data_IF_311986489123
#
_entry.id   IF_311986489123
#
_cell.length_a   1.000
_cell.length_b   1.000
_cell.length_c   1.000
_cell.angle_alpha   90.00
_cell.angle_beta   90.00
_cell.angle_gamma   90.00
#
_symmetry.space_group_name_H-M   'P 1'
#
loop_
_entity.id
_entity.type
_entity.pdbx_description
1 polymer ?
#
# COMPACT_ATOMS: atom_id res chain seq x y z
N UNK A 1 0.62 -54.00 8.75
CA UNK A 1 1.78 -53.69 8.56
C UNK A 1 1.85 -52.57 8.07
N UNK A 2 1.78 -51.44 8.47
CA UNK A 2 2.16 -50.05 8.09
C UNK A 2 1.14 -49.45 6.96
N UNK A 3 0.39 -48.63 6.64
CA UNK A 3 -0.22 -48.30 5.52
C UNK A 3 1.22 -47.02 5.40
N UNK A 4 1.87 -46.83 4.54
CA UNK A 4 2.38 -46.38 4.08
C UNK A 4 1.61 -44.09 3.41
N UNK A 5 1.32 -43.50 4.50
CA UNK A 5 0.45 -42.40 4.46
C UNK A 5 1.73 -41.20 3.92
N UNK A 6 1.51 -41.21 2.22
CA UNK A 6 2.50 -40.01 1.77
C UNK A 6 1.70 -38.88 2.35
N UNK A 7 2.61 -38.07 3.26
CA UNK A 7 2.79 -36.69 3.28
C UNK A 7 2.79 -35.97 2.59
N UNK A 8 2.07 -35.85 1.75
CA UNK A 8 2.05 -34.37 0.50
C UNK A 8 1.70 -33.35 1.31
N UNK A 9 3.04 -32.85 1.79
CA UNK A 9 3.01 -31.26 2.55
C UNK A 9 2.51 -30.49 1.26
N UNK A 10 1.77 -30.14 1.12
CA UNK A 10 1.04 -29.68 0.04
C UNK A 10 1.87 -28.06 0.52
N UNK A 11 2.68 -27.04 0.12
CA UNK A 11 3.11 -26.26 0.46
C UNK A 11 1.89 -25.01 0.31
N UNK A 12 2.01 -25.39 2.05
CA UNK A 12 0.43 -23.92 2.06
C UNK A 12 1.21 -22.46 1.42
N UNK A 13 0.12 -21.90 0.35
CA UNK A 13 0.67 -20.36 0.35
C UNK A 13 0.25 -19.95 1.03
N UNK A 14 1.43 -19.61 1.61
CA UNK A 14 1.27 -18.96 3.13
C UNK A 14 0.59 -17.82 2.84
N UNK A 15 -0.57 -17.02 2.77
CA UNK A 15 -1.03 -15.85 2.83
C UNK A 15 -0.58 -14.59 3.46
N UNK A 16 -0.66 -13.75 3.25
CA UNK A 16 -0.06 -12.50 3.86
C UNK A 16 -1.53 -11.52 3.89
N UNK A 17 -0.81 -10.68 4.72
CA UNK A 17 -1.31 -9.17 4.68
C UNK A 17 -0.60 -8.16 4.31
N UNK A 18 -1.72 -7.05 3.29
CA UNK A 18 0.25 -6.18 2.53
C UNK A 18 0.19 -4.87 3.17
N UNK A 19 0.55 -4.31 4.01
CA UNK A 19 1.15 -2.65 4.28
C UNK A 19 1.70 -2.23 2.99
N UNK A 20 1.10 -1.47 2.32
CA UNK A 20 2.16 -0.66 1.27
C UNK A 20 2.35 1.14 1.53
N UNK A 21 3.11 1.88 1.08
CA UNK A 21 3.54 3.14 1.07
C UNK A 21 4.29 2.63 -0.25
N UNK A 22 4.21 4.11 -1.15
CA UNK A 22 4.88 4.16 -2.30
C UNK A 22 5.19 5.95 -2.46
N UNK A 23 6.03 6.15 -3.40
CA UNK A 23 6.40 7.60 -4.12
C UNK A 23 4.60 8.33 -5.02
N UNK A 24 4.85 9.58 -4.90
CA UNK A 24 3.52 10.18 -5.58
C UNK A 24 4.51 10.08 -7.16
N UNK A 25 3.37 10.77 -7.76
CA UNK A 25 3.93 10.55 -9.06
C UNK A 25 4.58 12.19 -9.44
N UNK A 26 5.52 11.79 -10.16
CA UNK A 26 5.95 13.11 -10.25
C UNK A 26 5.36 14.56 -11.23
N UNK A 27 5.86 15.48 -10.43
CA UNK A 27 5.21 16.74 -11.31
C UNK A 27 5.23 17.21 -12.53
N UNK A 28 4.83 17.67 -13.45
CA UNK A 28 5.12 17.33 -14.83
C UNK A 28 6.43 18.25 -15.43
N UNK A 29 6.62 19.13 -14.33
CA UNK A 29 7.99 20.04 -14.62
C UNK A 29 9.13 19.66 -13.29
N UNK A 30 8.73 18.30 -12.48
CA UNK A 30 10.05 18.03 -11.45
C UNK A 30 11.37 17.62 -12.33
N UNK A 31 12.65 18.03 -11.41
CA UNK A 31 14.20 17.79 -12.32
C UNK A 31 14.50 16.18 -11.99
N UNK A 32 13.38 15.81 -10.72
CA UNK A 32 13.90 14.41 -10.24
C UNK A 32 13.06 13.38 -11.22
N UNK A 33 13.12 12.46 -12.14
CA UNK A 33 12.42 11.46 -12.08
C UNK A 33 12.10 10.32 -11.89
N UNK A 34 11.74 10.08 -10.74
CA UNK A 34 11.21 8.75 -9.48
C UNK A 34 10.25 8.45 -9.68
N UNK A 35 8.95 8.67 -9.90
CA UNK A 35 8.13 8.21 -10.55
C UNK A 35 6.89 8.66 -11.49
N UNK A 36 7.52 8.51 -12.90
CA UNK A 36 7.17 9.34 -14.44
C UNK A 36 5.85 8.78 -14.53
N UNK A 37 4.84 10.02 -14.55
CA UNK A 37 3.82 9.32 -15.76
C UNK A 37 3.72 8.00 -16.24
N UNK A 38 4.72 7.94 -17.17
CA UNK A 38 5.37 7.02 -18.16
C UNK A 38 5.31 5.43 -17.45
N UNK A 39 5.42 5.12 -16.58
CA UNK A 39 5.35 4.03 -15.53
C UNK A 39 4.62 3.51 -14.79
N UNK A 40 3.14 4.24 -14.81
CA UNK A 40 2.18 4.38 -14.46
C UNK A 40 1.74 2.99 -14.63
N UNK A 41 1.34 2.26 -15.69
CA UNK A 41 1.22 1.08 -16.37
C UNK A 41 2.03 -0.44 -16.17
N UNK A 42 3.07 0.18 -15.59
CA UNK A 42 4.21 -0.72 -15.34
C UNK A 42 3.61 -0.92 -14.06
N UNK A 43 4.43 0.02 -13.18
CA UNK A 43 3.79 -0.08 -11.44
C UNK A 43 2.13 -0.79 -11.34
N UNK A 44 0.90 -0.27 -12.05
CA UNK A 44 0.27 -1.37 -11.88
C UNK A 44 0.37 -2.70 -12.16
N UNK A 45 0.56 -2.75 -13.29
CA UNK A 45 1.10 -4.00 -13.75
C UNK A 45 1.98 -5.41 -12.15
N UNK A 46 2.78 -4.75 -12.12
CA UNK A 46 3.31 -5.07 -10.83
C UNK A 46 2.63 -5.60 -9.63
N UNK A 47 2.14 -4.46 -9.15
CA UNK A 47 1.31 -4.54 -8.57
C UNK A 47 0.07 -5.57 -8.74
N UNK A 48 -0.54 -6.00 -9.78
CA UNK A 48 -1.45 -6.89 -9.58
C UNK A 48 -0.65 -8.55 -9.23
N UNK A 49 0.35 -8.41 -9.44
CA UNK A 49 1.15 -9.66 -9.49
C UNK A 49 1.42 -10.07 -7.45
N UNK A 50 1.64 -8.96 -7.21
CA UNK A 50 1.88 -8.64 -5.47
C UNK A 50 0.57 -8.95 -4.69
N UNK A 51 -0.57 -8.25 -5.44
CA UNK A 51 -2.16 -8.17 -4.64
C UNK A 51 -2.59 -9.47 -5.31
N UNK A 52 -1.89 -10.96 -5.89
CA UNK A 52 -3.06 -11.89 -5.63
C UNK A 52 -3.80 -12.36 -4.66
N UNK A 53 -5.19 -12.50 -4.99
CA UNK A 53 -6.11 -12.73 -4.24
C UNK A 53 -5.93 -14.09 -3.73
N UNK A 54 -5.16 -15.26 -4.44
CA UNK A 54 -5.04 -16.55 -3.84
C UNK A 54 -3.93 -16.49 -2.46
N UNK A 55 -2.81 -15.62 -2.93
CA UNK A 55 -2.04 -15.02 -2.06
C UNK A 55 -2.50 -14.21 -0.62
N UNK A 56 -2.92 -13.36 -0.89
CA UNK A 56 -3.00 -11.87 -0.38
C UNK A 56 -4.78 -12.02 0.43
N UNK A 57 -4.50 -11.67 1.51
CA UNK A 57 -5.85 -11.70 2.74
C UNK A 57 -6.57 -10.10 2.49
N UNK A 58 -5.53 -8.91 2.78
CA UNK A 58 -5.96 -8.15 2.57
C UNK A 58 -4.96 -7.13 2.59
N UNK A 59 -5.05 -5.52 1.82
CA UNK A 59 -4.14 -4.37 1.63
C UNK A 59 -4.90 -3.06 2.57
N UNK A 60 -3.16 -3.04 3.31
CA UNK A 60 -3.76 -1.55 4.07
C UNK A 60 -2.51 -0.69 4.14
N UNK A 61 -3.25 0.70 3.27
CA UNK A 61 -2.30 1.45 2.95
C UNK A 61 -3.19 2.83 3.39
N UNK A 62 -2.41 4.16 2.27
CA UNK A 62 -3.28 5.22 2.74
C UNK A 62 -3.83 5.24 1.07
N UNK A 63 -4.68 6.45 0.80
CA UNK A 63 -4.78 6.75 -1.06
C UNK A 63 -4.34 8.20 -1.36
N UNK A 64 -3.03 8.12 -1.10
CA UNK A 64 -2.39 8.98 -2.02
C UNK A 64 -1.87 9.00 -3.38
N UNK A 65 -1.88 10.12 -4.10
CA UNK A 65 -1.58 9.71 -5.48
C UNK A 65 -0.11 8.45 -5.72
N UNK A 66 -0.24 8.17 -7.09
CA UNK A 66 0.44 7.10 -7.68
C UNK A 66 0.30 5.72 -6.74
N UNK A 67 1.51 5.05 -5.98
CA UNK A 67 1.23 3.56 -6.00
C UNK A 67 0.17 3.08 -4.91
N UNK A 68 -0.51 4.17 -3.69
CA UNK A 68 -1.71 4.04 -2.90
C UNK A 68 -2.69 3.57 -3.51
N UNK A 69 -3.36 4.65 -4.76
CA UNK A 69 -4.19 4.22 -5.62
C UNK A 69 -4.35 3.70 -6.69
N UNK A 70 -3.43 3.32 -7.04
CA UNK A 70 -2.95 2.37 -7.93
C UNK A 70 -3.21 0.55 -7.62
N UNK A 71 -2.62 0.63 -6.34
CA UNK A 71 -2.82 -0.57 -5.42
C UNK A 71 -4.29 -1.05 -5.39
N UNK A 72 -4.90 0.05 -4.52
CA UNK A 72 -6.25 0.18 -4.29
C UNK A 72 -6.83 -0.04 -5.46
N UNK A 73 -6.92 0.12 -6.78
CA UNK A 73 -7.74 0.15 -7.74
C UNK A 73 -7.13 -1.56 -7.52
N UNK A 74 -6.24 -2.09 -8.07
CA UNK A 74 -5.69 -3.04 -8.20
C UNK A 74 -6.56 -4.14 -7.27
N UNK A 75 -6.53 -3.86 -6.01
CA UNK A 75 -7.59 -4.34 -4.68
C UNK A 75 -8.62 -5.04 -4.87
N UNK A 76 -9.52 -3.64 -5.65
CA UNK A 76 -10.98 -3.50 -5.95
C UNK A 76 -11.26 -4.03 -6.75
N UNK A 77 -10.18 -4.40 -7.97
CA UNK A 77 -10.84 -5.29 -9.04
C UNK A 77 -10.42 -6.49 -8.69
N UNK A 78 -9.73 -7.30 -8.16
CA UNK A 78 -9.60 -8.53 -7.66
C UNK A 78 -10.34 -9.01 -6.23
N UNK A 79 -11.55 -7.97 -5.90
CA UNK A 79 -12.44 -7.81 -4.49
C UNK A 79 -11.47 -7.94 -3.47
N UNK A 80 -10.46 -7.70 -3.53
CA UNK A 80 -9.72 -8.02 -1.86
C UNK A 80 -10.39 -6.81 -0.89
N UNK A 81 -10.08 -7.22 0.36
CA UNK A 81 -10.05 -6.41 1.28
C UNK A 81 -9.33 -5.22 1.28
N UNK A 82 -9.82 -4.28 1.63
CA UNK A 82 -9.20 -3.07 1.72
C UNK A 82 -8.86 -2.24 2.82
N UNK A 83 -8.53 -2.10 3.78
CA UNK A 83 -8.21 -0.75 4.94
C UNK A 83 -7.13 0.13 4.47
N UNK A 84 -8.37 1.51 4.27
CA UNK A 84 -7.67 2.85 4.17
C UNK A 84 -7.29 3.36 5.18
N UNK A 85 -6.49 4.42 5.42
CA UNK A 85 -5.95 5.23 6.68
C UNK A 85 -5.61 6.40 5.86
N UNK A 86 -6.58 7.24 6.28
CA UNK A 86 -6.24 8.90 6.42
C UNK A 86 -5.34 9.11 7.48
N UNK A 87 -4.69 10.15 6.84
CA UNK A 87 -4.49 11.30 8.53
C UNK A 87 -5.35 12.55 9.02
N UNK A 88 -6.33 12.39 7.90
CA UNK A 88 -7.40 13.50 7.83
C UNK A 88 -8.78 13.52 6.93
N UNK A 89 -9.49 14.24 7.33
CA UNK A 89 -10.77 14.18 6.35
C UNK A 89 -10.28 14.07 4.99
N UNK A 90 -11.74 13.10 4.37
CA UNK A 90 -10.90 12.56 2.62
C UNK A 90 -11.07 14.14 1.77
N UNK A 91 -11.81 15.17 2.05
CA UNK A 91 -11.46 16.41 1.48
C UNK A 91 -10.35 17.33 1.79
N UNK A 92 -9.86 16.99 2.66
CA UNK A 92 -8.17 17.86 3.16
C UNK A 92 -7.22 16.75 2.77
N UNK A 93 -7.18 15.63 3.03
CA UNK A 93 -6.40 14.17 2.40
C UNK A 93 -6.59 14.53 0.76
N UNK A 94 -7.75 14.85 0.02
CA UNK A 94 -7.42 14.98 -1.35
C UNK A 94 -6.71 16.07 -1.94
N UNK A 95 -7.20 17.33 -1.55
CA UNK A 95 -6.45 18.65 -1.61
C UNK A 95 -4.52 18.31 -1.49
N UNK A 96 -4.21 17.71 -0.14
CA UNK A 96 -2.56 17.43 0.00
C UNK A 96 -2.22 16.67 -1.22
N UNK A 97 -2.70 15.76 -1.03
CA UNK A 97 -2.13 14.29 -1.17
C UNK A 97 -2.49 13.97 -2.86
N UNK A 98 -3.56 14.40 -2.95
CA UNK A 98 -4.27 13.82 -4.70
C UNK A 98 -4.06 15.47 -5.57
N UNK A 99 -4.97 16.04 -5.66
CA UNK A 99 -5.45 16.74 -6.15
C UNK A 99 -4.42 17.64 -7.21
N UNK A 100 -3.39 17.85 -6.41
CA UNK A 100 -2.02 18.71 -7.16
C UNK A 100 -1.23 17.91 -8.22
N UNK A 101 -1.74 16.51 -8.25
CA UNK A 101 -1.35 15.79 -9.23
C UNK A 101 -2.13 15.12 -10.55
N UNK A 102 -1.37 15.52 -11.97
CA UNK A 102 -1.66 15.62 -13.09
C UNK A 102 -1.54 13.60 -13.11
N UNK A 103 -2.86 13.14 -13.79
CA UNK A 103 -3.76 11.81 -14.05
C UNK A 103 -4.48 11.77 -13.71
N UNK A 104 -5.27 10.24 -13.52
CA UNK A 104 -6.79 9.95 -12.88
C UNK A 104 -6.84 10.20 -11.37
N UNK A 105 -5.77 10.61 -11.04
CA UNK A 105 -5.79 10.40 -9.30
C UNK A 105 -6.87 10.74 -8.31
N UNK A 106 -7.92 11.99 -8.77
CA UNK A 106 -8.72 12.73 -8.30
C UNK A 106 -10.35 11.18 -8.27
N UNK A 107 -10.15 11.04 -9.83
CA UNK A 107 -11.09 10.02 -10.23
C UNK A 107 -11.24 8.93 -9.56
N UNK A 108 -10.26 8.22 -8.98
CA UNK A 108 -9.47 7.00 -8.68
C UNK A 108 -9.86 7.26 -7.05
N UNK A 109 -9.54 8.75 -6.84
CA UNK A 109 -9.90 8.78 -5.37
C UNK A 109 -11.54 8.85 -4.87
N UNK A 110 -12.10 9.32 -5.57
CA UNK A 110 -13.78 9.43 -5.39
C UNK A 110 -14.14 8.33 -5.62
N UNK A 111 -13.81 7.35 -6.58
CA UNK A 111 -14.48 6.32 -6.98
C UNK A 111 -14.01 4.98 -5.79
N UNK A 112 -12.73 5.08 -5.01
CA UNK A 112 -12.17 4.11 -4.19
C UNK A 112 -12.15 4.60 -2.89
N UNK A 113 -12.68 6.05 -2.41
CA UNK A 113 -12.50 6.46 -0.70
C UNK A 113 -13.98 6.97 -0.68
N UNK A 114 -14.46 7.96 -1.80
CA UNK A 114 -15.67 8.72 -0.88
C UNK A 114 -16.66 8.01 -1.48
N UNK A 115 -16.56 7.07 -2.49
CA UNK A 115 -17.97 5.96 -2.55
C UNK A 115 -17.45 4.51 -2.61
N UNK A 116 -17.16 4.24 -1.46
CA UNK A 116 -15.93 2.75 -0.70
C UNK A 116 -17.28 1.58 -1.02
N UNK A 117 -16.53 0.65 -1.48
CA UNK A 117 -17.52 -0.71 -1.75
C UNK A 117 -17.23 -1.48 -0.23
N UNK A 118 -18.35 -2.65 0.41
CA UNK A 118 -18.37 -2.76 1.28
C UNK A 118 -16.90 -4.01 1.70
N UNK A 119 -16.14 -4.00 0.70
CA UNK A 119 -15.13 -4.32 0.59
C UNK A 119 -13.78 -3.67 0.94
N UNK A 120 -14.31 -2.05 1.29
CA UNK A 120 -13.33 -1.61 1.94
C UNK A 120 -13.67 -0.71 3.08
N UNK A 121 -12.57 -0.75 4.16
CA UNK A 121 -13.01 -0.19 5.59
C UNK A 121 -11.97 1.15 5.54
N UNK A 122 -12.84 2.26 6.26
CA UNK A 122 -11.85 3.35 6.01
C UNK A 122 -11.82 3.87 7.60
N UNK A 123 -10.15 4.28 7.56
CA UNK A 123 -10.28 5.03 8.97
C UNK A 123 -9.24 6.06 8.63
N UNK A 124 -10.30 7.11 9.77
CA UNK A 124 -9.55 8.70 9.67
C UNK A 124 -9.21 9.30 11.09
N UNK A 125 -7.41 9.10 11.02
CA UNK A 125 -6.66 9.93 12.35
C UNK A 125 -7.36 10.59 12.68
N UNK A 126 -8.00 10.81 13.54
CA UNK A 126 -8.39 11.97 14.94
C UNK A 126 -7.50 12.68 15.36
N UNK A 127 -6.38 14.16 14.52
CA UNK A 127 -5.85 15.10 15.03
C UNK A 127 -4.24 14.48 14.78
N UNK A 128 -3.71 14.13 13.92
CA UNK A 128 -2.23 13.62 13.17
C UNK A 128 -1.57 15.46 13.48
N UNK A 129 -0.83 15.36 14.13
CA UNK A 129 0.63 16.60 14.05
C UNK A 129 1.10 16.83 12.88
N UNK A 130 1.80 18.11 12.86
CA UNK A 130 2.37 18.23 11.56
C UNK A 130 3.42 17.08 10.82
N UNK A 131 3.56 16.52 11.83
CA UNK A 131 4.44 14.71 11.17
C UNK A 131 3.51 13.86 10.36
N UNK A 132 2.28 14.37 10.12
CA UNK A 132 1.12 13.73 9.19
C UNK A 132 1.11 12.26 8.26
N UNK A 133 2.05 12.59 7.59
CA UNK A 133 2.22 11.07 7.07
C UNK A 133 3.35 9.94 7.80
N UNK A 134 4.34 10.23 9.02
CA UNK A 134 4.62 9.21 9.60
C UNK A 134 3.79 8.43 10.81
N UNK A 135 2.45 9.41 10.92
CA UNK A 135 1.84 8.84 12.04
C UNK A 135 1.08 8.23 11.22
N UNK A 136 0.49 8.25 10.07
CA UNK A 136 -0.33 7.37 9.08
C UNK A 136 0.73 6.23 8.47
N UNK A 137 1.79 6.30 8.18
CA UNK A 137 2.69 5.33 8.54
C UNK A 137 2.66 4.17 9.31
N UNK A 138 2.81 4.64 10.81
CA UNK A 138 2.75 3.97 12.13
C UNK A 138 1.61 2.98 11.84
N UNK A 139 0.10 3.76 11.53
CA UNK A 139 -0.81 3.12 11.48
C UNK A 139 -1.39 2.22 10.23
N UNK A 140 -0.60 2.39 9.66
CA UNK A 140 -0.83 1.14 8.11
C UNK A 140 0.04 -0.07 8.93
N UNK A 141 1.15 0.09 9.47
CA UNK A 141 2.16 -1.04 10.18
C UNK A 141 1.50 -1.53 10.85
N UNK A 142 0.54 -0.88 11.92
CA UNK A 142 0.36 -1.48 12.88
C UNK A 142 -1.04 -2.10 12.70
N UNK A 143 -2.14 -2.08 11.80
CA UNK A 143 -3.31 -2.28 11.46
C UNK A 143 -3.03 -3.77 10.07
N UNK A 144 -1.61 -3.30 9.60
CA UNK A 144 -1.48 -4.28 8.76
C UNK A 144 -1.04 -5.87 9.75
N UNK A 145 -0.46 -5.44 10.73
CA UNK A 145 0.30 -6.34 11.63
C UNK A 145 -1.07 -7.28 12.39
N UNK A 146 -1.62 -6.65 12.77
CA UNK A 146 -3.10 -6.87 13.78
C UNK A 146 -3.94 -7.72 12.69
N UNK A 147 -4.01 -7.13 11.36
CA UNK A 147 -4.87 -8.11 10.73
C UNK A 147 -4.37 -9.26 10.06
N UNK A 148 -2.97 -9.40 9.97
CA UNK A 148 -1.98 -10.36 10.01
C UNK A 148 -2.11 -11.96 10.89
N UNK A 149 -1.87 -11.23 12.34
CA UNK A 149 -2.31 -12.29 13.17
C UNK A 149 -3.43 -12.71 13.21
N UNK A 150 -4.32 -12.04 13.53
CA UNK A 150 -6.07 -12.50 13.37
C UNK A 150 -6.38 -13.36 11.80
N UNK A 151 -5.77 -13.24 11.04
CA UNK A 151 -5.82 -14.01 10.03
C UNK A 151 -4.88 -15.17 9.70
N UNK A 152 -3.53 -15.73 10.90
CA UNK A 152 -2.75 -16.49 10.76
C UNK A 152 -2.05 -16.13 9.52
N UNK A 153 -2.04 -14.98 9.06
CA UNK A 153 -1.11 -14.55 7.46
C UNK A 153 0.13 -14.19 8.22
N UNK A 154 0.84 -14.08 6.96
CA UNK A 154 2.11 -12.81 7.51
C UNK A 154 1.89 -11.67 6.82
N UNK A 155 2.62 -10.59 7.92
CA UNK A 155 2.95 -9.01 7.47
C UNK A 155 3.84 -9.17 6.27
N UNK A 156 3.89 -8.44 5.22
CA UNK A 156 4.43 -7.85 4.43
C UNK A 156 4.38 -6.67 3.63
N UNK A 157 5.49 -5.62 3.89
CA UNK A 157 5.61 -4.59 3.36
C UNK A 157 6.44 -4.70 2.42
N UNK A 158 5.14 -3.90 1.54
CA UNK A 158 5.17 -3.24 0.07
C UNK A 158 5.93 -1.97 -0.15
N UNK A 159 7.46 -1.68 -0.68
CA UNK A 159 7.15 -0.26 -0.74
C UNK A 159 7.80 0.20 -2.01
N UNK A 160 6.76 0.88 -2.97
CA UNK A 160 6.57 1.15 -4.66
C UNK A 160 7.60 2.56 -4.73
N UNK A 161 8.77 2.36 -5.28
CA UNK A 161 9.98 3.51 -5.09
C UNK A 161 11.55 3.39 -5.81
N UNK A 162 11.83 4.19 -5.64
CA UNK A 162 13.34 4.25 -6.66
C UNK A 162 14.74 3.68 -5.46
N UNK A 163 14.10 3.20 -4.15
CA UNK A 163 15.31 2.47 -3.41
C UNK A 163 16.09 3.62 -2.96
N UNK A 164 16.00 5.16 -3.15
CA UNK A 164 16.61 5.91 -2.92
C UNK A 164 16.07 7.05 -1.46
N UNK A 165 16.51 6.84 -0.35
CA UNK A 165 16.11 8.16 0.81
C UNK A 165 16.36 9.68 0.20
N UNK A 166 15.11 10.08 0.56
CA UNK A 166 15.32 11.94 0.73
C UNK A 166 15.70 12.62 1.71
N UNK A 167 16.14 11.83 2.80
CA UNK A 167 17.07 12.28 3.91
C UNK A 167 15.62 12.07 5.43
N UNK A 168 15.78 12.96 6.10
CA UNK A 168 14.86 12.27 7.58
C UNK A 168 13.90 12.98 7.20
N UNK A 169 13.05 13.31 6.49
CA UNK A 169 11.47 13.65 6.09
C UNK A 169 11.16 12.65 5.08
N UNK A 170 11.66 11.79 4.84
CA UNK A 170 11.58 10.92 3.72
C UNK A 170 9.90 9.71 4.11
N UNK A 171 9.21 10.17 4.17
CA UNK A 171 8.14 9.25 4.13
C UNK A 171 8.28 7.46 3.92
N UNK A 172 8.64 7.46 2.95
CA UNK A 172 8.89 6.05 2.33
C UNK A 172 10.02 5.18 2.75
N UNK A 173 11.39 6.19 3.00
CA UNK A 173 12.12 5.49 3.85
C UNK A 173 11.77 5.21 5.32
N UNK A 174 11.08 6.30 5.85
CA UNK A 174 10.36 6.08 7.74
C UNK A 174 10.13 4.39 7.56
N UNK A 175 8.85 4.91 6.51
CA UNK A 175 8.12 3.48 6.15
C UNK A 175 8.60 2.22 6.29
N UNK A 176 10.07 1.73 5.62
CA UNK A 176 10.80 0.51 5.59
C UNK A 176 11.44 0.57 7.13
N UNK A 177 11.72 1.18 7.14
CA UNK A 177 12.44 1.11 8.80
C UNK A 177 11.83 0.95 9.76
N UNK A 178 10.46 1.55 9.77
CA UNK A 178 9.35 0.89 10.84
C UNK A 178 9.10 -0.18 10.90
N UNK A 179 8.87 -0.69 9.47
CA UNK A 179 8.50 -1.96 8.68
C UNK A 179 9.69 -3.19 9.44
N UNK A 180 10.87 -2.55 9.09
CA UNK A 180 11.56 -3.61 9.48
C UNK A 180 11.89 -4.25 11.23
N UNK A 181 11.60 -2.56 11.91
CA UNK A 181 11.45 -2.82 13.44
C UNK A 181 10.47 -3.87 13.69
N UNK A 182 9.40 -3.77 13.12
CA UNK A 182 8.22 -4.69 13.64
C UNK A 182 8.22 -5.53 12.71
N UNK A 183 9.16 -6.28 12.24
CA UNK A 183 9.36 -7.94 12.13
C UNK A 183 8.61 -8.18 10.62
N UNK A 184 8.25 -7.34 9.60
CA UNK A 184 7.59 -7.29 8.29
C UNK A 184 8.89 -8.13 7.42
N UNK A 185 8.27 -8.95 6.11
CA UNK A 185 8.82 -8.95 5.88
C UNK A 185 8.72 -7.98 4.10
N UNK A 186 9.79 -7.35 3.63
CA UNK A 186 10.52 -6.56 3.06
C UNK A 186 10.21 -7.02 1.44
N UNK A 187 9.22 -6.11 0.59
CA UNK A 187 9.12 -6.27 -0.89
C UNK A 187 9.42 -4.72 -1.37
N UNK A 188 10.75 -4.48 -2.21
CA UNK A 188 10.77 -3.06 -2.52
C UNK A 188 10.00 -3.47 -4.19
N UNK A 189 9.80 -1.98 -4.65
CA UNK A 189 9.47 -2.50 -5.94
C UNK A 189 9.56 -0.73 -6.98
N UNK A 190 10.54 -1.03 -7.90
CA UNK A 190 10.97 0.14 -8.32
C UNK A 190 9.79 0.55 -9.07
N UNK A 191 9.65 2.19 -9.19
CA UNK A 191 8.67 3.21 -9.90
C UNK A 191 9.81 3.67 -11.32
N UNK A 192 10.89 3.56 -11.14
CA UNK A 192 11.85 3.78 -12.47
C UNK A 192 12.03 2.38 -12.92
N UNK A 193 13.28 2.39 -14.74
CA UNK A 193 13.39 1.32 -15.17
C UNK A 193 14.56 1.22 -14.41
#
# INVERSE_FOLDING_TARGET
>A
MAEADSDVRTKGTERRVVALAGRLPDAPDADARRFPAANVSRVRTRLKAILDPDETVRLVCSAAAGADLLALDVAAEADLRRHVILGDEPAAFEARSVAERAGPWIDLFDRLVVTPSESLTLEILSSVPPEGDLAVNQAILTRAREAALAAGARPVAVLVWEGQSRGADDATADFRDRAIALGFDILEMPTDD
#
